data_IF_188127944060
#
_entry.id   IF_188127944060
#
_cell.length_a   1.000
_cell.length_b   1.000
_cell.length_c   1.000
_cell.angle_alpha   90.00
_cell.angle_beta   90.00
_cell.angle_gamma   90.00
#
_symmetry.space_group_name_H-M   'P 1'
#
loop_
_entity.id
_entity.type
_entity.pdbx_description
1 polymer ?
#
# COMPACT_ATOMS: atom_id res chain seq x y z
N UNK A 1 35.89 39.51 -39.05
CA UNK A 1 35.32 39.27 -37.66
C UNK A 1 33.80 39.18 -37.73
N UNK A 2 33.48 38.12 -37.03
CA UNK A 2 32.40 37.70 -35.83
C UNK A 2 32.08 35.95 -35.54
N UNK A 3 32.67 36.04 -34.17
CA UNK A 3 32.55 34.54 -34.01
C UNK A 3 31.62 34.18 -33.50
N UNK A 4 30.79 33.33 -34.05
CA UNK A 4 29.58 32.74 -33.73
C UNK A 4 29.83 31.45 -32.30
N UNK A 5 29.63 31.71 -31.55
CA UNK A 5 30.30 30.30 -30.20
C UNK A 5 28.92 29.71 -30.22
N UNK A 6 28.89 28.24 -31.06
CA UNK A 6 27.90 27.68 -30.37
C UNK A 6 27.79 26.97 -29.09
N UNK A 7 26.71 27.42 -28.51
CA UNK A 7 26.67 27.24 -26.72
C UNK A 7 26.01 25.83 -26.98
N UNK A 8 26.75 24.40 -26.71
CA UNK A 8 26.18 23.16 -26.05
C UNK A 8 25.47 23.25 -24.93
N UNK A 9 24.11 22.72 -25.59
CA UNK A 9 22.95 23.03 -24.35
C UNK A 9 22.96 21.30 -24.19
N UNK A 10 23.75 21.01 -23.13
CA UNK A 10 23.53 19.93 -22.45
C UNK A 10 22.19 19.97 -21.73
N UNK A 11 21.14 19.62 -22.25
CA UNK A 11 20.13 19.67 -21.42
C UNK A 11 19.92 18.00 -20.23
N UNK A 12 20.73 18.35 -18.88
CA UNK A 12 20.79 17.52 -18.10
C UNK A 12 19.37 17.18 -18.02
N UNK A 13 18.54 15.87 -18.26
CA UNK A 13 17.38 15.46 -17.48
C UNK A 13 17.24 15.48 -16.27
N UNK A 14 16.85 15.92 -15.57
CA UNK A 14 16.75 16.18 -14.25
C UNK A 14 15.48 15.32 -13.91
N UNK A 15 16.07 13.69 -13.80
CA UNK A 15 14.89 12.57 -13.30
C UNK A 15 14.63 12.85 -12.05
N UNK A 16 13.56 13.97 -11.58
CA UNK A 16 12.55 13.71 -10.29
C UNK A 16 12.22 12.62 -9.98
N UNK A 17 13.61 11.79 -9.61
CA UNK A 17 12.72 10.34 -8.75
C UNK A 17 11.90 11.23 -7.65
N UNK A 18 10.76 10.80 -7.48
CA UNK A 18 9.89 10.24 -6.92
C UNK A 18 10.38 9.78 -5.83
N UNK A 19 10.45 10.20 -4.21
CA UNK A 19 11.66 10.39 -3.77
C UNK A 19 10.96 8.34 -3.29
N UNK A 20 11.93 7.21 -3.43
CA UNK A 20 12.42 6.50 -2.68
C UNK A 20 12.36 6.94 -1.07
N UNK A 21 11.80 6.65 -0.35
CA UNK A 21 11.75 6.98 1.08
C UNK A 21 13.06 6.14 1.67
N UNK A 22 14.15 7.22 1.74
CA UNK A 22 15.39 6.68 2.20
C UNK A 22 15.13 6.56 3.34
N UNK A 23 14.73 4.89 3.57
CA UNK A 23 14.58 4.38 5.04
C UNK A 23 15.94 4.13 5.69
N UNK A 24 16.65 5.33 5.49
CA UNK A 24 17.92 5.06 6.32
C UNK A 24 18.03 4.97 8.00
N UNK A 25 17.33 3.70 8.03
CA UNK A 25 17.41 3.41 9.63
C UNK A 25 18.27 2.28 10.05
N UNK A 26 19.18 2.51 10.86
CA UNK A 26 19.93 1.53 11.78
C UNK A 26 19.62 0.49 11.77
N UNK A 27 19.08 -0.67 10.79
CA UNK A 27 18.44 -1.89 10.95
C UNK A 27 19.10 -3.29 11.43
N UNK A 28 18.81 -4.06 12.11
CA UNK A 28 20.22 -4.77 12.51
C UNK A 28 19.62 -6.51 11.18
N UNK A 29 20.15 -6.75 10.84
CA UNK A 29 20.34 -7.90 10.03
C UNK A 29 19.67 -9.51 11.19
N UNK A 30 18.43 -9.85 10.61
CA UNK A 30 17.90 -10.95 11.20
C UNK A 30 17.37 -12.18 10.20
N UNK A 31 17.50 -13.46 10.37
CA UNK A 31 17.12 -14.34 9.90
C UNK A 31 15.71 -13.96 9.73
N UNK A 32 14.49 -14.84 9.00
CA UNK A 32 13.19 -15.24 8.93
C UNK A 32 13.08 -15.61 10.16
N UNK A 33 11.57 -14.84 10.47
CA UNK A 33 11.28 -14.55 12.02
C UNK A 33 9.96 -15.77 11.64
N UNK A 34 9.81 -16.81 12.29
CA UNK A 34 8.46 -17.47 12.61
C UNK A 34 7.83 -17.62 13.60
N UNK A 35 6.40 -17.11 14.22
CA UNK A 35 5.60 -17.51 15.17
C UNK A 35 4.44 -18.05 14.99
N UNK A 36 4.23 -19.57 15.42
CA UNK A 36 3.52 -20.23 15.28
C UNK A 36 2.52 -20.42 16.16
N UNK A 37 2.51 -19.67 17.28
CA UNK A 37 1.59 -20.03 18.33
C UNK A 37 2.23 -18.74 19.56
N UNK A 38 1.07 -18.09 20.13
CA UNK A 38 1.22 -17.60 21.38
C UNK A 38 2.34 -17.72 22.23
N UNK A 39 3.32 -18.19 22.38
CA UNK A 39 4.25 -19.18 23.47
C UNK A 39 5.86 -18.84 22.56
N UNK A 40 5.56 -18.35 21.61
CA UNK A 40 6.64 -17.91 20.17
C UNK A 40 6.68 -16.33 20.21
N UNK A 41 6.44 -16.22 20.33
CA UNK A 41 6.99 -14.53 20.84
C UNK A 41 7.80 -14.58 21.46
N UNK A 42 9.12 -14.99 21.63
CA UNK A 42 9.98 -14.95 22.13
C UNK A 42 11.30 -13.68 21.38
N UNK A 43 12.34 -13.64 22.46
CA UNK A 43 13.43 -12.53 22.36
C UNK A 43 14.28 -13.05 20.58
N UNK A 44 14.50 -14.67 21.19
CA UNK A 44 15.18 -15.26 19.88
C UNK A 44 14.37 -15.22 18.83
N UNK A 45 12.98 -15.08 18.32
CA UNK A 45 11.88 -14.63 17.45
C UNK A 45 11.52 -13.38 17.23
N UNK A 46 12.69 -12.26 17.65
CA UNK A 46 12.73 -11.01 16.90
C UNK A 46 11.39 -10.63 17.88
N UNK A 47 11.30 -10.73 18.92
CA UNK A 47 10.47 -10.13 19.83
C UNK A 47 11.22 -9.18 20.51
N UNK A 48 11.30 -7.69 20.62
CA UNK A 48 12.28 -6.76 21.24
C UNK A 48 11.67 -6.05 22.79
N UNK A 49 10.45 -6.05 22.59
CA UNK A 49 9.56 -5.97 24.02
C UNK A 49 8.11 -6.09 23.95
N UNK A 50 7.71 -6.29 25.21
CA UNK A 50 6.25 -6.02 25.30
C UNK A 50 5.02 -7.39 26.15
N UNK A 51 4.45 -7.20 26.15
CA UNK A 51 3.28 -8.73 26.75
C UNK A 51 2.27 -9.20 25.97
N UNK A 52 2.46 -8.48 24.82
CA UNK A 52 0.95 -9.33 24.11
C UNK A 52 -0.73 -8.89 24.36
N UNK A 53 -0.58 -7.89 25.35
CA UNK A 53 -1.82 -7.07 25.28
C UNK A 53 -2.02 -6.02 25.09
N UNK A 54 -3.19 -5.69 24.41
CA UNK A 54 -3.64 -4.31 23.61
C UNK A 54 -2.93 -3.45 24.30
N UNK A 55 -2.45 -2.92 25.61
CA UNK A 55 -2.36 -1.63 25.97
C UNK A 55 -0.52 -2.26 26.10
N UNK A 56 -0.31 -3.03 25.74
CA UNK A 56 1.22 -3.80 25.68
C UNK A 56 1.61 -4.61 24.58
N UNK A 57 1.62 -4.79 23.56
CA UNK A 57 1.57 -5.32 22.68
C UNK A 57 2.66 -5.94 22.48
N UNK A 58 3.35 -7.42 21.79
CA UNK A 58 4.87 -7.48 21.39
C UNK A 58 5.06 -6.33 20.18
N UNK A 59 6.25 -6.46 20.75
CA UNK A 59 6.90 -5.26 19.43
C UNK A 59 8.33 -5.72 18.48
N UNK A 60 8.07 -6.10 17.38
CA UNK A 60 8.70 -6.85 16.45
C UNK A 60 9.47 -5.02 15.72
N UNK A 61 10.90 -5.19 15.40
CA UNK A 61 11.07 -3.68 15.13
C UNK A 61 12.97 -3.65 14.73
N UNK A 62 12.69 -2.73 13.65
CA UNK A 62 14.41 -2.27 13.47
C UNK A 62 15.06 -3.76 12.85
N UNK A 63 14.15 -4.35 12.08
CA UNK A 63 15.22 -5.75 11.68
C UNK A 63 15.19 -5.65 9.83
N UNK A 64 16.50 -6.28 9.49
CA UNK A 64 16.89 -6.06 8.20
C UNK A 64 16.38 -7.66 7.83
N UNK A 65 15.58 -8.67 7.40
CA UNK A 65 15.17 -9.58 6.49
C UNK A 65 15.79 -9.73 5.36
N UNK A 66 16.38 -9.73 4.83
CA UNK A 66 16.66 -10.82 2.95
C UNK A 66 16.35 -12.03 3.24
N UNK A 67 15.16 -12.59 3.10
CA UNK A 67 14.82 -13.56 2.59
C UNK A 67 15.53 -14.82 2.20
N UNK A 68 15.92 -14.82 1.27
CA UNK A 68 16.84 -15.54 0.00
C UNK A 68 16.52 -16.55 -0.28
N UNK A 69 15.35 -16.49 -0.72
CA UNK A 69 14.41 -17.27 -1.33
C UNK A 69 13.27 -18.12 -0.25
N UNK A 70 13.73 -17.90 1.02
CA UNK A 70 12.57 -18.69 1.63
C UNK A 70 11.43 -18.35 1.39
N UNK A 71 9.69 -18.66 1.93
CA UNK A 71 8.96 -18.68 2.00
C UNK A 71 8.42 -17.23 2.61
N UNK A 72 9.07 -16.87 3.80
CA UNK A 72 8.53 -15.75 4.54
C UNK A 72 9.33 -15.25 5.34
N UNK A 73 9.78 -13.64 5.03
CA UNK A 73 10.32 -12.87 6.05
C UNK A 73 10.26 -13.04 7.39
N UNK A 74 8.88 -12.80 7.61
CA UNK A 74 7.88 -12.78 9.10
C UNK A 74 6.64 -13.59 8.96
N UNK A 75 6.46 -14.30 9.16
CA UNK A 75 5.42 -15.54 9.76
C UNK A 75 4.97 -15.26 11.04
N UNK A 76 3.53 -14.72 11.34
CA UNK A 76 2.55 -15.40 12.66
C UNK A 76 1.66 -15.89 12.25
N UNK A 77 1.39 -16.81 13.01
CA UNK A 77 -0.05 -17.98 13.22
C UNK A 77 -0.52 -17.77 14.41
N UNK A 78 -1.74 -17.71 14.18
CA UNK A 78 -3.37 -18.66 15.17
C UNK A 78 -3.07 -17.56 16.44
N UNK A 79 -3.12 -16.13 16.62
CA UNK A 79 -2.45 -15.40 17.44
C UNK A 79 -3.81 -14.17 17.24
N UNK A 80 -4.69 -14.18 18.59
CA UNK A 80 -5.14 -12.60 19.09
C UNK A 80 -4.07 -11.85 20.18
N UNK A 81 -3.63 -12.28 20.44
CA UNK A 81 -2.52 -11.25 21.54
C UNK A 81 -2.08 -10.37 20.30
N UNK A 82 -2.14 -8.91 20.86
CA UNK A 82 -1.42 -7.99 20.48
C UNK A 82 -0.50 -7.73 19.88
N UNK A 83 0.67 -7.39 18.93
CA UNK A 83 1.43 -7.08 18.29
C UNK A 83 1.76 -5.90 17.57
N UNK A 84 2.60 -5.54 17.35
CA UNK A 84 3.39 -4.24 16.04
C UNK A 84 4.68 -5.07 15.53
N UNK A 85 4.46 -5.08 14.36
CA UNK A 85 5.31 -4.70 13.61
C UNK A 85 5.66 -4.10 13.01
N UNK A 86 7.00 -3.14 12.93
CA UNK A 86 7.48 -1.67 12.51
C UNK A 86 8.79 -1.83 12.49
N UNK A 87 9.36 -0.24 11.11
CA UNK A 87 10.00 -0.52 10.95
C UNK A 87 11.32 -1.29 10.56
N UNK A 88 10.90 -2.11 9.61
CA UNK A 88 11.26 -3.43 9.00
C UNK A 88 11.54 -3.09 7.56
N UNK A 89 12.72 -4.05 7.28
CA UNK A 89 13.46 -3.65 5.96
C UNK A 89 12.95 -5.55 5.40
N UNK A 90 12.00 -5.77 4.35
CA UNK A 90 12.04 -7.54 3.98
C UNK A 90 11.95 -7.38 2.81
N UNK A 91 12.90 -8.16 1.85
CA UNK A 91 12.97 -8.53 0.76
C UNK A 91 13.34 -10.07 0.42
N UNK A 92 13.24 -10.53 -1.14
CA UNK A 92 13.63 -11.44 -1.41
C UNK A 92 12.94 -13.11 -0.70
N UNK A 93 11.86 -12.53 -0.35
CA UNK A 93 10.82 -13.67 0.06
C UNK A 93 10.11 -14.39 -0.95
N UNK A 94 10.00 -15.50 -1.24
CA UNK A 94 9.41 -16.02 -2.47
C UNK A 94 7.75 -16.55 -2.49
N UNK A 95 7.16 -15.99 -1.54
CA UNK A 95 5.86 -16.14 -1.37
C UNK A 95 4.93 -14.64 -0.31
N UNK A 96 5.77 -14.30 0.85
CA UNK A 96 5.75 -13.14 0.98
C UNK A 96 6.20 -12.67 2.37
N UNK A 97 6.52 -11.28 1.75
CA UNK A 97 7.43 -10.60 2.73
C UNK A 97 7.25 -10.98 4.64
N UNK A 98 5.22 -10.40 4.95
CA UNK A 98 4.93 -10.39 5.91
C UNK A 98 3.94 -11.50 5.80
N UNK A 99 3.55 -12.68 5.81
CA UNK A 99 2.41 -13.66 6.14
C UNK A 99 1.99 -13.57 7.68
N UNK A 100 0.61 -13.41 7.69
CA UNK A 100 -0.32 -13.48 9.06
C UNK A 100 -1.40 -14.30 8.15
N UNK A 101 -1.87 -15.80 9.57
CA UNK A 101 -3.01 -16.01 9.23
C UNK A 101 -3.26 -16.32 10.38
N UNK A 102 -5.13 -16.83 10.51
CA UNK A 102 -5.73 -16.77 11.82
C UNK A 102 -5.18 -15.62 13.08
N UNK A 103 -5.05 -14.34 12.36
CA UNK A 103 -4.72 -13.36 13.55
C UNK A 103 -5.77 -11.70 13.76
N UNK A 104 -5.35 -11.69 14.90
CA UNK A 104 -6.32 -10.33 15.09
C UNK A 104 -5.21 -9.69 16.27
N UNK A 105 -5.87 -7.81 16.06
CA UNK A 105 -5.03 -6.86 17.05
C UNK A 105 -4.21 -6.63 16.30
N UNK A 106 -3.27 -7.40 15.10
CA UNK A 106 -1.83 -7.23 14.77
C UNK A 106 -1.89 -6.11 13.69
N UNK A 107 -1.09 -4.92 14.04
CA UNK A 107 -0.24 -4.05 13.53
C UNK A 107 0.89 -4.02 12.60
N UNK A 108 1.04 -3.58 11.64
CA UNK A 108 2.49 -3.15 10.91
C UNK A 108 2.25 -1.94 10.53
N UNK A 109 3.36 -0.89 11.05
CA UNK A 109 3.74 0.27 10.26
C UNK A 109 5.24 0.09 10.56
N UNK A 110 5.08 1.40 8.90
CA UNK A 110 6.79 2.10 8.99
C UNK A 110 7.68 1.04 8.25
N UNK A 111 6.90 0.28 7.69
CA UNK A 111 7.89 -0.98 7.17
C UNK A 111 8.06 -1.20 5.64
N UNK A 112 9.57 -1.25 5.24
CA UNK A 112 9.57 -1.54 3.88
C UNK A 112 9.56 -2.71 3.45
N UNK A 113 8.85 -2.93 2.33
CA UNK A 113 8.88 -4.25 1.85
C UNK A 113 8.99 -4.73 0.30
N UNK A 114 10.01 -4.64 -0.14
CA UNK A 114 10.68 -4.86 -1.46
C UNK A 114 10.52 -5.66 -1.95
N UNK A 115 10.71 -6.52 -3.24
CA UNK A 115 11.52 -7.46 -3.95
C UNK A 115 11.03 -8.70 -3.68
N UNK A 116 9.68 -8.63 -3.17
CA UNK A 116 8.98 -10.50 -2.73
C UNK A 116 7.98 -10.65 -3.84
N UNK A 117 7.70 -11.68 -3.78
CA UNK A 117 6.58 -12.55 -4.09
C UNK A 117 5.08 -11.51 -3.46
N UNK A 118 4.74 -11.55 -2.83
CA UNK A 118 3.85 -10.53 -1.99
C UNK A 118 4.41 -9.87 -1.02
N UNK A 119 4.27 -8.40 -0.89
CA UNK A 119 4.56 -7.69 0.37
C UNK A 119 3.74 -8.15 1.64
N UNK A 120 2.28 -8.31 2.13
CA UNK A 120 1.83 -8.70 2.95
C UNK A 120 0.77 -9.74 2.08
N UNK A 121 0.71 -11.16 3.32
CA UNK A 121 -0.68 -11.55 2.87
C UNK A 121 -1.52 -11.91 4.42
N UNK A 122 -2.73 -11.41 3.79
CA UNK A 122 -3.65 -11.93 5.33
C UNK A 122 -4.83 -12.97 5.30
N UNK A 123 -4.29 -13.86 5.67
CA UNK A 123 -5.00 -15.07 5.77
C UNK A 123 -6.41 -16.01 6.71
N UNK A 124 -7.45 -15.32 6.47
CA UNK A 124 -8.76 -15.35 7.62
C UNK A 124 -8.26 -14.68 8.79
N UNK A 125 -7.95 -13.64 8.59
CA UNK A 125 -7.39 -12.38 9.56
C UNK A 125 -8.48 -11.20 9.90
N UNK A 126 -8.36 -10.48 11.13
CA UNK A 126 -9.07 -9.43 11.22
C UNK A 126 -9.00 -8.70 12.29
N UNK A 127 -9.50 -7.39 11.98
CA UNK A 127 -8.75 -6.09 13.02
C UNK A 127 -7.71 -6.00 13.12
N UNK A 128 -6.85 -5.84 11.75
CA UNK A 128 -5.27 -5.84 11.93
C UNK A 128 -5.57 -4.52 11.23
N UNK A 129 -4.34 -3.65 11.02
CA UNK A 129 -3.98 -2.41 11.05
C UNK A 129 -2.91 -2.19 10.07
N UNK A 130 -3.02 -1.75 9.16
CA UNK A 130 -1.11 -2.04 8.15
C UNK A 130 -1.53 -0.07 7.65
N UNK A 131 -0.52 0.25 8.38
CA UNK A 131 -0.30 2.11 7.88
C UNK A 131 1.05 2.53 7.54
N UNK A 132 1.09 3.37 6.72
CA UNK A 132 2.93 4.16 6.68
C UNK A 132 4.11 3.00 5.86
N UNK A 133 3.02 1.70 5.85
CA UNK A 133 4.13 1.19 4.95
C UNK A 133 4.49 0.99 3.47
N UNK A 134 5.69 0.60 2.73
CA UNK A 134 5.93 1.07 1.61
C UNK A 134 6.18 -0.31 0.80
N UNK A 135 5.13 -0.96 0.14
CA UNK A 135 5.40 -1.96 -1.04
C UNK A 135 5.88 -1.46 -1.99
N UNK A 136 6.57 -2.13 -2.71
CA UNK A 136 7.72 -1.60 -4.11
C UNK A 136 8.08 -2.65 -4.75
N UNK A 137 7.75 -2.98 -6.16
CA UNK A 137 8.85 -3.99 -6.53
C UNK A 137 8.19 -5.31 -6.48
N UNK A 138 7.30 -6.20 -6.13
CA UNK A 138 6.67 -7.32 -5.43
C UNK A 138 5.62 -7.35 -6.52
N UNK A 139 5.58 -8.67 -7.04
CA UNK A 139 4.15 -9.29 -7.91
C UNK A 139 3.02 -8.81 -7.19
N UNK A 140 2.60 -8.93 -5.92
CA UNK A 140 1.20 -8.23 -5.24
C UNK A 140 1.88 -6.88 -4.51
N UNK A 141 1.37 -6.54 -4.01
CA UNK A 141 2.06 -5.44 -2.83
C UNK A 141 1.26 -6.15 -1.71
N UNK A 142 -0.10 -6.45 -1.63
CA UNK A 142 -0.97 -6.99 -0.44
C UNK A 142 -2.15 -7.61 -0.77
N UNK A 143 -2.27 -9.06 -0.53
CA UNK A 143 -3.47 -9.95 -0.61
C UNK A 143 -3.72 -10.08 0.54
N UNK A 144 -5.94 -9.96 0.42
CA UNK A 144 -6.20 -10.38 1.28
C UNK A 144 -7.54 -12.02 0.84
N UNK A 145 -6.96 -12.91 1.69
CA UNK A 145 -7.66 -14.31 1.73
C UNK A 145 -8.89 -14.01 2.93
N UNK A 146 -10.07 -14.63 2.59
CA UNK A 146 -10.95 -14.64 3.69
C UNK A 146 -11.16 -13.75 4.82
N UNK A 147 -10.69 -12.06 4.71
CA UNK A 147 -10.22 -11.30 5.88
C UNK A 147 -10.93 -10.18 5.44
N UNK A 148 -11.38 -9.77 6.81
CA UNK A 148 -12.62 -9.04 6.58
C UNK A 148 -12.35 -8.15 8.05
N UNK A 149 -12.78 -6.84 8.15
CA UNK A 149 -12.66 -5.63 9.05
C UNK A 149 -11.12 -5.71 9.33
N UNK A 150 -10.28 -5.21 8.35
CA UNK A 150 -8.84 -5.11 8.11
C UNK A 150 -9.09 -3.66 7.63
N UNK A 151 -7.67 -2.57 7.73
CA UNK A 151 -7.35 -1.21 7.98
C UNK A 151 -5.98 -1.22 7.33
N UNK A 152 -5.84 -0.54 5.69
CA UNK A 152 -5.18 -0.29 5.06
C UNK A 152 -4.83 1.42 4.71
N UNK A 153 -4.21 1.57 5.68
CA UNK A 153 -4.02 3.49 5.63
C UNK A 153 -3.13 3.90 5.56
N UNK A 154 -2.82 5.30 4.61
CA UNK A 154 -1.61 5.32 4.12
C UNK A 154 -0.26 4.81 3.49
N UNK A 155 -0.48 3.98 3.49
CA UNK A 155 0.49 3.04 2.64
C UNK A 155 0.73 3.39 1.24
N UNK A 156 2.23 3.60 1.21
CA UNK A 156 2.73 3.24 -0.49
C UNK A 156 2.93 1.91 -1.36
N UNK A 157 2.68 2.39 -2.51
CA UNK A 157 2.46 0.71 -3.47
C UNK A 157 2.86 1.40 -4.62
N UNK A 158 3.96 0.72 -5.16
CA UNK A 158 4.42 1.26 -6.47
C UNK A 158 5.07 0.37 -6.88
N UNK A 159 5.12 0.40 -8.03
CA UNK A 159 5.49 -0.59 -9.21
C UNK A 159 5.37 -2.07 -8.91
N UNK A 160 4.03 -2.24 -8.49
CA UNK A 160 3.32 -3.65 -8.19
C UNK A 160 2.70 -4.55 -9.38
N UNK A 161 2.60 -5.54 -9.46
CA UNK A 161 1.60 -5.98 -10.74
C UNK A 161 0.31 -5.65 -10.30
N UNK A 162 0.39 -6.37 -9.05
CA UNK A 162 -1.56 -5.76 -7.95
C UNK A 162 -1.20 -5.20 -6.75
N UNK A 163 -1.64 -3.76 -6.91
CA UNK A 163 -0.98 -3.60 -5.77
C UNK A 163 -1.77 -3.69 -4.21
N UNK A 164 -3.10 -4.03 -4.38
CA UNK A 164 -4.24 -4.84 -3.41
C UNK A 164 -4.93 -5.54 -3.99
N UNK A 165 -4.72 -7.03 -3.52
CA UNK A 165 -5.80 -8.29 -4.14
C UNK A 165 -6.67 -7.91 -2.74
N UNK A 166 -8.12 -8.46 -3.06
CA UNK A 166 -8.73 -8.88 -1.64
C UNK A 166 -9.72 -9.96 -2.67
N UNK A 167 -9.87 -11.54 -1.97
CA UNK A 167 -10.56 -12.33 -2.52
C UNK A 167 -11.59 -12.84 -1.10
N UNK A 168 -12.88 -12.51 -1.22
CA UNK A 168 -13.98 -13.09 -0.39
C UNK A 168 -13.89 -12.47 1.05
N UNK A 169 -13.08 -10.83 0.83
CA UNK A 169 -13.06 -10.23 1.94
C UNK A 169 -14.04 -8.49 1.99
N UNK A 170 -14.15 -8.78 3.44
CA UNK A 170 -15.48 -7.86 3.58
C UNK A 170 -15.07 -6.64 4.50
N UNK A 171 -15.81 -5.36 4.64
CA UNK A 171 -15.71 -4.26 5.60
C UNK A 171 -14.50 -4.12 5.83
N UNK A 172 -13.59 -4.05 5.18
CA UNK A 172 -12.33 -3.29 4.85
C UNK A 172 -11.99 -2.04 4.50
N UNK A 173 -11.15 -1.06 5.16
CA UNK A 173 -10.89 0.22 5.24
C UNK A 173 -9.15 0.84 4.13
N UNK A 174 -9.32 1.03 3.09
CA UNK A 174 -8.60 1.16 2.27
C UNK A 174 -9.01 2.50 2.18
N UNK A 175 -7.76 3.08 2.97
CA UNK A 175 -7.75 4.99 3.00
C UNK A 175 -6.71 5.30 2.92
N UNK A 176 -6.32 6.51 2.66
CA UNK A 176 -5.14 7.17 2.22
C UNK A 176 -3.87 6.94 1.45
N UNK A 177 -4.10 5.65 0.72
CA UNK A 177 -3.03 5.28 -0.04
C UNK A 177 -2.53 5.34 -1.17
N UNK A 178 -1.71 5.56 -1.44
CA UNK A 178 -0.60 6.12 -3.14
C UNK A 178 -0.63 4.87 -3.24
N UNK A 179 -1.01 4.81 -4.65
CA UNK A 179 -0.97 3.58 -5.38
C UNK A 179 -0.52 3.73 -6.56
N UNK A 180 0.65 3.59 -7.21
CA UNK A 180 1.21 3.94 -8.22
C UNK A 180 1.94 2.98 -9.01
N UNK A 181 2.11 3.24 -10.27
CA UNK A 181 3.10 2.29 -11.63
C UNK A 181 2.65 1.11 -11.54
N UNK A 182 1.63 -0.03 -11.19
CA UNK A 182 1.19 -0.84 -11.29
C UNK A 182 0.56 -1.48 -12.54
N UNK A 183 0.19 -2.85 -12.95
CA UNK A 183 -0.44 -3.18 -13.53
C UNK A 183 -2.02 -2.61 -13.01
N UNK A 184 -2.09 -3.95 -11.74
CA UNK A 184 -3.48 -3.21 -11.86
C UNK A 184 -4.04 -2.59 -10.15
N UNK A 185 -4.46 -1.37 -9.59
CA UNK A 185 -4.22 -0.91 -8.47
C UNK A 185 -4.78 -1.41 -7.29
N UNK A 186 -6.51 -1.65 -7.67
CA UNK A 186 -7.07 -2.24 -6.31
C UNK A 186 -7.73 -3.63 -6.92
N UNK A 187 -7.77 -5.09 -6.74
CA UNK A 187 -8.51 -5.76 -7.41
C UNK A 187 -9.93 -6.36 -6.28
N UNK A 188 -10.72 -6.43 -6.61
CA UNK A 188 -11.82 -6.94 -5.82
C UNK A 188 -12.75 -8.07 -6.15
N UNK A 189 -12.50 -9.21 -5.68
CA UNK A 189 -13.00 -10.58 -6.29
C UNK A 189 -13.49 -11.37 -5.59
N UNK A 190 -14.11 -12.83 -5.92
CA UNK A 190 -15.38 -13.98 -5.11
C UNK A 190 -15.94 -12.84 -4.04
N UNK A 191 -16.69 -11.91 -4.09
CA UNK A 191 -17.83 -11.60 -3.03
C UNK A 191 -16.99 -10.40 -2.05
N UNK A 192 -16.12 -9.90 -2.89
CA UNK A 192 -15.61 -9.15 -1.81
C UNK A 192 -16.16 -7.45 -1.71
N UNK A 193 -17.63 -7.56 -1.04
CA UNK A 193 -18.14 -6.71 -0.60
C UNK A 193 -17.92 -5.87 0.38
N UNK A 194 -18.86 -4.62 0.47
CA UNK A 194 -18.91 -3.62 1.91
C UNK A 194 -17.27 -2.86 2.16
N UNK A 195 -16.27 -3.05 0.86
CA UNK A 195 -15.35 -2.37 1.61
C UNK A 195 -15.29 -0.91 1.21
N UNK A 196 -14.55 -0.10 1.95
CA UNK A 196 -14.53 1.10 1.85
C UNK A 196 -12.95 1.82 1.29
N UNK A 197 -13.36 2.40 0.41
CA UNK A 197 -11.95 2.98 -0.12
C UNK A 197 -12.12 4.50 -0.76
N UNK A 198 -11.33 5.30 -0.05
CA UNK A 198 -11.75 6.95 0.27
C UNK A 198 -10.26 7.48 0.10
N UNK A 199 -10.25 8.57 -0.33
CA UNK A 199 -9.02 9.43 0.06
C UNK A 199 -7.81 8.64 -0.68
N UNK A 200 -7.24 7.55 -1.92
CA UNK A 200 -6.43 7.37 -2.23
C UNK A 200 -6.34 7.94 -3.68
N UNK A 201 -5.17 8.00 -3.90
CA UNK A 201 -4.52 8.75 -5.01
C UNK A 201 -3.75 6.94 -6.17
N UNK A 202 -4.73 7.38 -6.71
CA UNK A 202 -4.31 5.86 -7.98
C UNK A 202 -3.38 6.87 -9.11
N UNK A 203 -2.24 6.56 -9.35
CA UNK A 203 -1.40 7.01 -10.39
C UNK A 203 -1.07 6.28 -11.27
N UNK A 204 -1.33 6.54 -12.55
CA UNK A 204 -0.25 5.81 -13.55
C UNK A 204 0.14 4.50 -14.34
N UNK A 205 -1.31 3.88 -13.00
CA UNK A 205 -1.77 2.54 -13.04
C UNK A 205 -2.87 1.96 -14.55
N UNK A 206 -2.04 0.68 -15.22
CA UNK A 206 -2.76 0.39 -17.09
C UNK A 206 -4.39 0.23 -15.99
N UNK A 207 -4.84 -0.29 -15.28
CA UNK A 207 -5.80 -0.13 -14.43
C UNK A 207 -5.76 -0.15 -12.74
N UNK A 208 -6.77 1.47 -12.85
CA UNK A 208 -6.66 1.64 -11.06
C UNK A 208 -7.59 0.73 -10.72
N UNK A 209 -8.84 0.32 -10.65
CA UNK A 209 -9.73 -0.75 -10.05
C UNK A 209 -10.48 -1.33 -11.23
N UNK A 210 -10.98 -2.44 -10.26
CA UNK A 210 -11.70 -3.51 -10.65
C UNK A 210 -12.39 -3.90 -9.43
N UNK A 211 -13.74 -3.74 -9.87
CA UNK A 211 -14.71 -5.05 -8.79
C UNK A 211 -15.50 -5.29 -9.76
N UNK A 212 -16.42 -6.79 -9.46
CA UNK A 212 -17.65 -6.71 -9.92
C UNK A 212 -18.67 -6.87 -8.43
N UNK A 213 -18.37 -6.78 -7.22
CA UNK A 213 -19.08 -6.74 -6.01
C UNK A 213 -19.44 -5.09 -5.35
N UNK A 214 -20.75 -5.38 -4.59
CA UNK A 214 -20.77 -3.76 -4.06
C UNK A 214 -19.89 -3.52 -3.34
N UNK A 215 -19.11 -2.04 -3.53
CA UNK A 215 -18.25 -1.52 -2.75
C UNK A 215 -18.43 0.49 -3.07
N UNK A 216 -18.19 0.62 -1.52
CA UNK A 216 -18.06 2.11 -1.33
C UNK A 216 -16.84 2.92 -1.71
N UNK A 217 -16.51 3.86 -2.79
CA UNK A 217 -15.41 4.30 -3.47
C UNK A 217 -15.48 6.03 -3.18
N UNK A 218 -16.47 6.33 -1.78
CA UNK A 218 -16.95 8.04 -1.63
C UNK A 218 -17.49 7.71 -0.35
N UNK A 219 -17.01 8.75 0.53
CA UNK A 219 -18.10 8.30 1.64
C UNK A 219 -19.11 9.48 1.57
N UNK A 220 -19.48 9.88 0.64
CA UNK A 220 -20.59 10.74 0.49
C UNK A 220 -20.27 12.21 0.60
N UNK A 221 -18.78 12.92 0.84
CA UNK A 221 -18.35 14.12 0.96
C UNK A 221 -17.13 13.92 0.00
N UNK A 222 -16.27 12.95 -0.19
CA UNK A 222 -15.30 12.94 -1.03
C UNK A 222 -14.90 11.19 -1.06
N UNK A 223 -14.19 11.56 -2.46
CA UNK A 223 -13.62 9.94 -2.78
C UNK A 223 -12.56 9.65 -3.13
N UNK A 224 -11.83 9.60 -3.96
CA UNK A 224 -10.46 9.34 -4.45
C UNK A 224 -10.10 9.91 -5.81
N UNK A 225 -8.77 9.98 -5.72
CA UNK A 225 -7.91 11.01 -6.82
C UNK A 225 -7.52 9.75 -7.94
N UNK A 226 -8.15 9.95 -9.32
CA UNK A 226 -7.99 9.24 -10.80
C UNK A 226 -6.81 10.14 -11.47
N UNK A 227 -5.44 10.13 -11.72
CA UNK A 227 -5.09 10.38 -12.52
C UNK A 227 -5.55 10.36 -14.23
N UNK A 228 -5.34 11.04 -14.96
CA UNK A 228 -5.84 11.45 -16.47
C UNK A 228 -7.58 11.89 -16.20
N UNK A 229 -8.36 11.44 -15.35
CA UNK A 229 -9.56 11.99 -14.99
C UNK A 229 -9.33 13.44 -14.50
N UNK A 230 -10.25 14.17 -15.33
CA UNK A 230 -10.63 15.47 -15.52
C UNK A 230 -11.97 15.50 -15.65
N UNK A 231 -12.87 16.46 -15.37
CA UNK A 231 -14.10 17.35 -15.53
C UNK A 231 -14.29 18.68 -15.45
N UNK A 232 -15.86 18.97 -15.46
CA UNK A 232 -16.06 20.47 -14.65
C UNK A 232 -16.08 19.77 -13.08
N UNK A 233 -15.46 20.85 -12.47
CA UNK A 233 -15.93 21.09 -11.17
C UNK A 233 -16.46 22.84 -10.99
N UNK A 234 -17.84 22.85 -11.23
CA UNK A 234 -18.87 24.38 -11.90
C UNK A 234 -19.28 24.62 -9.94
N UNK A 235 -18.87 24.28 -8.84
CA UNK A 235 -18.85 24.63 -7.80
C UNK A 235 -17.47 25.03 -6.88
N UNK A 236 -17.01 24.55 -7.84
CA UNK A 236 -15.21 25.23 -7.20
C UNK A 236 -15.12 24.58 -5.83
N UNK A 237 -15.23 23.60 -5.25
CA UNK A 237 -15.25 22.76 -4.09
C UNK A 237 -13.93 21.85 -4.21
N UNK A 238 -13.49 21.75 -5.46
CA UNK A 238 -12.35 20.84 -5.30
C UNK A 238 -12.83 19.20 -5.34
N UNK A 239 -13.61 18.95 -5.76
CA UNK A 239 -14.45 17.77 -6.19
C UNK A 239 -14.49 17.89 -7.96
N UNK A 240 -14.61 16.30 -8.55
CA UNK A 240 -14.98 16.43 -9.85
C UNK A 240 -16.45 16.50 -9.85
N UNK A 241 -17.78 17.06 -10.94
CA UNK A 241 -19.43 16.87 -11.02
C UNK A 241 -19.24 15.70 -11.57
N UNK A 242 -18.71 15.15 -12.22
CA UNK A 242 -18.92 14.04 -12.74
C UNK A 242 -18.34 12.48 -11.83
N UNK A 243 -19.34 11.58 -11.99
CA UNK A 243 -18.48 10.39 -11.30
C UNK A 243 -17.29 9.61 -11.82
N UNK A 244 -16.60 8.73 -11.39
CA UNK A 244 -15.79 8.33 -11.70
C UNK A 244 -16.43 6.96 -11.79
N UNK A 245 -16.29 6.66 -13.44
CA UNK A 245 -16.69 4.71 -13.16
C UNK A 245 -16.29 3.24 -12.90
N UNK A 246 -16.28 2.67 -11.99
CA UNK A 246 -14.99 1.28 -11.80
C UNK A 246 -16.00 0.35 -12.27
N UNK A 247 -17.24 -0.06 -12.53
CA UNK A 247 -17.58 -0.88 -13.49
C UNK A 247 -18.91 -0.69 -13.48
N UNK A 248 -19.28 -0.95 -14.76
CA UNK A 248 -20.42 -0.70 -15.34
C UNK A 248 -21.99 -1.18 -14.62
N UNK A 249 -21.73 -1.88 -13.57
CA UNK A 249 -22.71 -2.64 -12.94
C UNK A 249 -23.21 -1.37 -11.54
N UNK A 250 -22.42 -0.34 -11.60
CA UNK A 250 -22.85 0.85 -11.09
C UNK A 250 -21.66 1.11 -9.84
N UNK A 251 -20.77 0.46 -9.70
CA UNK A 251 -19.55 0.29 -8.60
C UNK A 251 -18.97 2.40 -9.06
N UNK A 252 -19.27 2.93 -8.55
CA UNK A 252 -18.37 4.49 -9.11
C UNK A 252 -18.10 5.55 -7.37
N UNK A 253 -17.42 6.27 -7.82
CA UNK A 253 -16.70 7.19 -7.32
C UNK A 253 -17.69 8.47 -7.45
N UNK A 254 -18.28 9.04 -6.88
CA UNK A 254 -19.16 10.01 -6.99
C UNK A 254 -18.53 11.34 -6.30
N UNK A 255 -17.25 11.53 -5.80
CA UNK A 255 -16.70 12.40 -5.72
C UNK A 255 -15.37 12.71 -5.60
N UNK A 256 -14.93 12.73 -6.83
CA UNK A 256 -13.60 12.23 -7.15
C UNK A 256 -12.62 13.10 -7.13
N UNK A 257 -11.68 13.64 -6.71
CA UNK A 257 -10.90 13.99 -5.85
C UNK A 257 -10.61 15.20 -7.17
N UNK A 258 -9.94 16.22 -7.00
CA UNK A 258 -8.94 17.44 -8.37
C UNK A 258 -7.82 17.02 -7.88
N UNK A 259 -7.36 16.71 -6.85
CA UNK A 259 -6.27 16.84 -6.29
C UNK A 259 -5.70 16.23 -5.36
N UNK A 260 -4.52 15.92 -5.06
CA UNK A 260 -4.33 14.72 -3.66
C UNK A 260 -3.09 15.46 -2.86
N UNK A 261 -3.02 15.12 -1.42
CA UNK A 261 -1.60 15.51 -1.00
C UNK A 261 -0.06 15.21 -1.31
N UNK A 262 -0.39 13.40 -2.15
CA UNK A 262 0.99 12.56 -2.06
C UNK A 262 0.94 12.74 -3.92
N UNK A 263 0.20 13.84 -4.16
CA UNK A 263 0.46 13.80 -6.32
C UNK A 263 0.82 15.06 -6.34
N UNK A 264 2.09 15.56 -6.65
CA UNK A 264 2.30 16.88 -7.20
C UNK A 264 1.30 17.39 -8.10
N UNK A 265 1.69 18.83 -8.44
CA UNK A 265 1.12 19.70 -9.03
C UNK A 265 1.75 19.55 -10.33
N UNK A 266 0.93 18.86 -11.55
CA UNK A 266 1.62 18.93 -13.03
C UNK A 266 2.78 20.53 -13.32
N UNK A 267 3.70 20.01 -13.95
CA UNK A 267 4.59 21.07 -13.80
C UNK A 267 3.74 22.05 -14.98
N UNK A 268 3.70 23.80 -14.85
CA UNK A 268 2.87 24.59 -15.30
C UNK A 268 3.63 24.12 -17.20
N UNK A 269 2.55 24.51 -17.81
CA UNK A 269 3.11 24.70 -19.16
C UNK A 269 4.15 25.14 -19.56
N UNK A 270 5.11 24.77 -20.25
CA UNK A 270 6.82 25.64 -20.62
C UNK A 270 5.71 26.10 -21.76
N UNK A 271 5.85 27.37 -22.39
CA UNK A 271 5.32 28.16 -23.44
C UNK A 271 6.54 27.60 -24.27
N UNK A 272 5.31 26.73 -25.26
CA UNK A 272 6.33 26.73 -26.52
C UNK A 272 6.79 27.88 -27.25
N UNK A 273 8.12 28.11 -27.23
CA UNK A 273 8.92 29.09 -27.78
C UNK A 273 9.07 29.03 -29.41
#
# INVERSE_FOLDING_TARGET
MKQGAGLMMCTAFLLVLVGASVFAGDGVEHSSIVISNDYEFTVENGVCSGSGTLNDPFVIENWIIDAGYDNYGIKIHGTTRAFIIRNVEISGAAKSAIYLSYVKNGKIEDSLLEGNWVGITLNFCSLNRIAGCTMADNTDGIRFYFSSNNQLLANTFEDNEASIWLDASHENEILNNYIADGYTGIYLNLQSAANLIVGNAFINNVRHAYTDDPNSWDDGVEGNYWDGFTYIDADEDGIWDAAYLISIDGNQDNFPLMTHPLVPAPAPAACDI
#
